data_IF_271137323770
#
_entry.id   IF_271137323770
#
_cell.length_a   1.000
_cell.length_b   1.000
_cell.length_c   1.000
_cell.angle_alpha   90.00
_cell.angle_beta   90.00
_cell.angle_gamma   90.00
#
_symmetry.space_group_name_H-M   'P 1'
#
loop_
_entity.id
_entity.type
_entity.pdbx_description
1 polymer ?
#
# COMPACT_ATOMS: atom_id res chain seq x y z
N UNK A 1 -16.42 -33.35 5.45
CA UNK A 1 -15.67 -32.94 4.12
C UNK A 1 -16.34 -31.98 3.35
N UNK A 2 -16.29 -31.03 3.61
CA UNK A 2 -16.99 -29.68 2.57
C UNK A 2 -16.79 -30.13 1.27
N UNK A 3 -17.40 -30.41 0.46
CA UNK A 3 -17.53 -30.32 -1.21
C UNK A 3 -17.09 -28.94 -2.00
N UNK A 4 -15.82 -29.29 -2.68
CA UNK A 4 -14.87 -28.13 -2.95
C UNK A 4 -15.98 -28.31 -4.13
N UNK A 5 -16.62 -26.91 -4.23
CA UNK A 5 -17.14 -26.42 -5.75
C UNK A 5 -16.01 -26.16 -6.33
N UNK A 6 -16.01 -26.46 -7.92
CA UNK A 6 -15.10 -25.76 -8.81
C UNK A 6 -15.42 -24.40 -9.19
N UNK A 7 -14.76 -23.21 -9.67
CA UNK A 7 -14.82 -21.91 -10.08
C UNK A 7 -15.95 -21.96 -10.75
N UNK A 8 -16.93 -20.81 -11.16
CA UNK A 8 -18.08 -20.88 -12.02
C UNK A 8 -17.71 -20.43 -13.39
N UNK A 9 -16.51 -19.61 -13.25
CA UNK A 9 -16.13 -19.26 -14.70
C UNK A 9 -15.45 -20.34 -15.64
N UNK A 10 -16.19 -20.00 -16.60
CA UNK A 10 -15.64 -20.96 -17.67
C UNK A 10 -14.40 -20.95 -18.16
N UNK A 11 -13.91 -22.74 -18.16
CA UNK A 11 -11.83 -22.60 -18.31
C UNK A 11 -11.56 -22.66 -16.90
N UNK A 12 -12.30 -22.05 -16.04
CA UNK A 12 -11.51 -22.34 -14.36
C UNK A 12 -12.17 -23.65 -14.17
N UNK A 13 -10.59 -24.13 -13.68
CA UNK A 13 -10.32 -25.37 -13.41
C UNK A 13 -10.27 -25.66 -11.64
N UNK A 14 -9.73 -24.07 -11.05
CA UNK A 14 -9.69 -23.77 -9.91
C UNK A 14 -10.71 -24.12 -8.72
N UNK A 15 -10.48 -24.58 -7.75
CA UNK A 15 -11.50 -24.37 -6.38
C UNK A 15 -12.05 -23.39 -6.05
N UNK A 16 -13.56 -23.24 -5.67
CA UNK A 16 -14.04 -22.19 -5.49
C UNK A 16 -13.60 -21.21 -3.68
N UNK A 17 -13.85 -20.44 -3.37
CA UNK A 17 -13.47 -20.11 -2.01
C UNK A 17 -14.35 -19.23 -1.98
N UNK A 18 -14.88 -18.52 -2.22
CA UNK A 18 -15.65 -17.48 -2.25
C UNK A 18 -17.32 -17.62 -3.58
N UNK A 19 -18.28 -16.97 -1.91
CA UNK A 19 -19.34 -17.08 -3.17
C UNK A 19 -19.45 -15.60 -3.20
N UNK A 20 -20.13 -15.19 -3.84
CA UNK A 20 -20.50 -13.65 -4.44
C UNK A 20 -21.69 -13.85 -5.67
N UNK A 21 -23.04 -13.47 -4.90
CA UNK A 21 -24.08 -13.88 -5.11
C UNK A 21 -24.51 -15.07 -5.38
N UNK A 22 -25.06 -15.17 -6.58
CA UNK A 22 -24.68 -16.66 -7.42
C UNK A 22 -23.77 -17.59 -8.15
N UNK A 23 -22.51 -16.49 -7.92
CA UNK A 23 -21.22 -17.33 -8.63
C UNK A 23 -20.39 -17.89 -7.31
N UNK A 24 -19.73 -19.05 -7.59
CA UNK A 24 -18.60 -19.72 -6.58
C UNK A 24 -17.69 -19.44 -7.14
N UNK A 25 -16.66 -18.73 -6.76
CA UNK A 25 -15.39 -18.01 -7.59
C UNK A 25 -13.92 -18.83 -6.59
N UNK A 26 -12.87 -18.88 -7.62
CA UNK A 26 -12.07 -18.60 -6.85
C UNK A 26 -11.75 -17.36 -6.92
N UNK A 27 -10.11 -17.17 -5.89
CA UNK A 27 -9.33 -16.10 -5.80
C UNK A 27 -9.03 -15.37 -6.59
N UNK A 28 -8.44 -15.74 -7.59
CA UNK A 28 -8.15 -15.31 -8.90
C UNK A 28 -9.65 -14.45 -9.59
N UNK A 29 -10.42 -14.82 -10.05
CA UNK A 29 -11.83 -14.96 -10.79
C UNK A 29 -12.52 -13.84 -9.62
N UNK A 30 -12.26 -13.87 -8.71
CA UNK A 30 -12.96 -12.54 -7.72
C UNK A 30 -12.39 -11.58 -7.74
N UNK A 31 -11.00 -12.04 -7.89
CA UNK A 31 -10.05 -10.59 -7.72
C UNK A 31 -10.20 -10.03 -9.39
N UNK A 32 -10.30 -10.48 -10.12
CA UNK A 32 -10.51 -10.12 -11.67
C UNK A 32 -11.72 -8.58 -11.26
N UNK A 33 -12.99 -9.87 -11.17
CA UNK A 33 -14.39 -8.76 -10.96
C UNK A 33 -14.23 -7.68 -10.15
N UNK A 34 -13.56 -8.35 -9.08
CA UNK A 34 -13.28 -6.33 -8.57
C UNK A 34 -12.33 -5.27 -9.10
N UNK A 35 -11.38 -5.91 -9.78
CA UNK A 35 -10.63 -5.06 -10.81
C UNK A 35 -11.46 -4.29 -11.70
N UNK A 36 -11.89 -4.83 -12.60
CA UNK A 36 -13.11 -4.52 -13.53
C UNK A 36 -14.32 -3.79 -12.99
N UNK A 37 -14.96 -4.08 -11.71
CA UNK A 37 -16.07 -3.33 -10.70
C UNK A 37 -15.40 -2.05 -10.05
N UNK A 38 -14.18 -1.83 -9.84
CA UNK A 38 -13.55 -0.59 -9.69
C UNK A 38 -12.98 -0.06 -10.93
N UNK A 39 -12.62 -0.45 -11.88
CA UNK A 39 -12.30 0.65 -13.00
C UNK A 39 -13.40 1.39 -13.38
N UNK A 40 -14.34 0.26 -14.13
CA UNK A 40 -16.01 0.53 -14.38
C UNK A 40 -16.83 2.03 -13.39
N UNK A 41 -16.74 1.36 -12.08
CA UNK A 41 -17.39 2.61 -11.03
C UNK A 41 -16.45 4.47 -11.26
N UNK A 42 -14.74 3.65 -11.53
CA UNK A 42 -14.40 5.43 -11.65
C UNK A 42 -14.19 5.83 -12.90
N UNK A 43 -15.16 5.43 -13.75
CA UNK A 43 -15.05 5.98 -15.45
C UNK A 43 -13.92 5.58 -16.14
N UNK A 44 -12.59 4.46 -15.62
CA UNK A 44 -11.56 3.94 -16.74
C UNK A 44 -11.88 2.36 -17.79
N UNK A 45 -11.32 2.71 -18.55
CA UNK A 45 -11.44 1.40 -19.37
C UNK A 45 -11.44 -0.09 -18.40
N UNK A 46 -12.50 -0.56 -19.30
CA UNK A 46 -12.63 -1.95 -18.11
C UNK A 46 -11.99 -3.03 -19.23
N UNK A 47 -10.93 -3.51 -18.80
CA UNK A 47 -10.21 -4.55 -19.42
C UNK A 47 -11.14 -6.23 -19.59
N UNK A 48 -10.76 -7.09 -20.42
CA UNK A 48 -11.59 -7.64 -20.35
C UNK A 48 -11.12 -8.86 -19.67
N UNK A 49 -11.88 -9.92 -19.25
CA UNK A 49 -11.35 -11.20 -18.58
C UNK A 49 -10.43 -11.73 -19.31
N UNK A 50 -10.12 -12.14 -20.55
CA UNK A 50 -8.78 -12.57 -21.19
C UNK A 50 -7.87 -12.10 -20.98
N UNK A 51 -7.79 -10.88 -21.22
CA UNK A 51 -6.88 -9.48 -21.23
C UNK A 51 -5.84 -9.32 -20.06
N UNK A 52 -7.04 -9.70 -18.82
CA UNK A 52 -6.46 -9.78 -16.92
C UNK A 52 -5.39 -11.03 -17.12
N UNK A 53 -5.85 -12.50 -18.37
CA UNK A 53 -5.41 -13.64 -17.03
C UNK A 53 -4.17 -13.15 -18.30
N UNK A 54 -4.24 -12.44 -19.69
CA UNK A 54 -2.68 -12.39 -20.27
C UNK A 54 -1.93 -11.54 -19.75
N UNK A 55 -2.48 -10.38 -18.67
CA UNK A 55 -1.40 -9.66 -18.10
C UNK A 55 -1.13 -9.97 -16.72
N UNK A 56 -1.21 -11.23 -16.45
CA UNK A 56 -0.36 -12.06 -15.53
C UNK A 56 1.06 -12.79 -15.83
N UNK A 57 1.38 -12.61 -14.92
CA UNK A 57 2.76 -13.47 -15.40
C UNK A 57 2.94 -14.75 -14.39
N UNK A 58 3.06 -15.54 -14.75
CA UNK A 58 3.33 -17.00 -14.29
C UNK A 58 3.30 -17.32 -12.73
N UNK A 59 4.38 -16.36 -12.31
CA UNK A 59 5.08 -16.10 -10.95
C UNK A 59 4.83 -15.41 -9.96
N UNK A 60 2.99 -14.52 -10.47
CA UNK A 60 2.36 -13.41 -9.41
C UNK A 60 3.75 -12.58 -8.68
N UNK A 61 4.41 -12.56 -9.27
CA UNK A 61 5.17 -11.31 -9.15
C UNK A 61 5.13 -9.81 -9.73
N UNK A 62 4.93 -8.75 -8.89
CA UNK A 62 4.89 -7.50 -9.63
C UNK A 62 6.25 -7.47 -10.61
N UNK A 63 5.66 -7.10 -11.54
CA UNK A 63 6.66 -6.49 -12.40
C UNK A 63 7.28 -5.04 -12.65
N UNK A 64 6.82 -4.32 -11.23
CA UNK A 64 7.17 -2.79 -10.77
C UNK A 64 8.34 -3.08 -9.82
N UNK A 65 8.04 -4.18 -9.21
CA UNK A 65 9.25 -3.73 -7.82
C UNK A 65 9.18 -5.35 -7.78
N UNK A 66 9.21 -6.36 -8.12
CA UNK A 66 9.14 -7.80 -8.26
C UNK A 66 8.91 -8.89 -7.04
N UNK A 67 8.03 -7.81 -5.94
CA UNK A 67 7.12 -8.48 -4.31
C UNK A 67 6.39 -9.81 -5.18
N UNK A 68 6.36 -10.61 -4.56
CA UNK A 68 5.37 -12.13 -4.85
C UNK A 68 3.89 -10.99 -4.41
N UNK A 69 3.01 -11.34 -5.11
CA UNK A 69 1.80 -11.24 -5.32
C UNK A 69 0.98 -11.94 -4.69
N UNK A 70 -0.27 -11.45 -3.80
CA UNK A 70 -1.27 -12.37 -3.54
C UNK A 70 -3.35 -12.29 -3.88
N UNK A 71 -3.60 -12.95 -3.98
CA UNK A 71 -4.96 -12.66 -5.02
C UNK A 71 -5.98 -11.57 -3.45
N UNK A 72 -5.71 -11.86 -2.21
CA UNK A 72 -6.84 -11.61 -1.16
C UNK A 72 -6.34 -10.41 -0.19
N UNK A 73 -6.89 -9.51 0.24
CA UNK A 73 -6.11 -8.53 0.80
C UNK A 73 -5.86 -8.94 2.23
N UNK A 74 -6.23 -10.02 2.78
CA UNK A 74 -6.67 -10.92 3.72
C UNK A 74 -4.82 -11.71 3.99
N UNK A 75 -4.87 -11.99 3.03
CA UNK A 75 -2.90 -12.69 2.89
C UNK A 75 -2.17 -11.50 2.77
N UNK A 76 -2.22 -10.00 2.93
CA UNK A 76 -1.03 -9.30 2.63
C UNK A 76 -1.89 -7.95 1.86
N UNK A 77 -2.61 -6.76 2.05
CA UNK A 77 -3.16 -5.66 1.58
C UNK A 77 -2.24 -5.17 0.64
N UNK A 78 -1.20 -4.78 0.75
CA UNK A 78 0.04 -4.53 0.04
C UNK A 78 0.55 -4.73 -1.33
N UNK A 79 0.27 -6.21 -1.03
CA UNK A 79 1.12 -7.35 -2.33
C UNK A 79 0.24 -7.61 -2.71
N UNK A 80 -1.37 -7.40 -2.68
CA UNK A 80 -2.45 -7.91 -3.40
C UNK A 80 -2.64 -7.51 -4.80
N UNK A 81 -2.71 -8.10 -6.01
CA UNK A 81 -2.51 -7.62 -7.40
C UNK A 81 -3.32 -6.98 -7.69
N UNK A 82 -3.31 -5.97 -8.10
CA UNK A 82 -4.48 -5.00 -8.85
C UNK A 82 -4.46 -4.36 -10.58
N UNK A 83 -5.39 -3.89 -10.73
CA UNK A 83 -5.25 -3.53 -11.93
C UNK A 83 -4.38 -1.96 -12.14
N UNK A 84 -3.60 -1.33 -12.66
CA UNK A 84 -2.85 -0.51 -13.49
C UNK A 84 -3.38 -0.27 -14.55
N UNK A 85 -3.68 1.35 -14.80
CA UNK A 85 -3.61 1.97 -16.36
C UNK A 85 -2.57 2.78 -15.84
N UNK A 86 -1.71 2.59 -17.06
CA UNK A 86 -0.34 3.25 -17.54
C UNK A 86 -0.91 4.69 -18.18
N UNK A 87 -0.55 5.52 -18.25
CA UNK A 87 -0.53 7.03 -19.06
C UNK A 87 -0.42 6.74 -20.62
N UNK A 88 -0.20 5.56 -21.50
CA UNK A 88 0.57 5.08 -22.74
C UNK A 88 -0.82 4.78 -22.97
N UNK A 89 -1.50 4.05 -21.92
CA UNK A 89 -3.36 3.61 -22.30
C UNK A 89 -2.86 2.23 -22.00
N UNK A 90 -1.83 1.46 -21.93
CA UNK A 90 -1.36 0.22 -21.74
C UNK A 90 -2.13 0.38 -20.00
N UNK A 91 -2.49 -1.38 -19.97
CA UNK A 91 -2.75 -2.12 -18.52
C UNK A 91 -1.87 -3.06 -18.01
N UNK A 92 -1.84 -3.20 -16.60
CA UNK A 92 -0.68 -3.79 -15.99
C UNK A 92 -1.35 -5.04 -14.44
N UNK A 93 -0.99 -6.01 -14.39
CA UNK A 93 -1.33 -6.33 -12.78
C UNK A 93 -0.17 -5.79 -11.97
N UNK A 94 -0.42 -5.29 -11.64
CA UNK A 94 0.89 -5.04 -10.09
C UNK A 94 0.44 -4.97 -8.74
N UNK A 95 1.20 -4.98 -8.04
CA UNK A 95 1.19 -4.73 -6.09
C UNK A 95 0.01 -3.70 -6.17
N UNK A 96 -0.76 -3.54 -5.22
CA UNK A 96 -1.22 -2.63 -4.88
C UNK A 96 -0.71 -1.52 -4.42
N UNK A 97 0.57 -1.81 -3.42
CA UNK A 97 1.41 -0.57 -3.28
C UNK A 97 2.23 0.18 -4.89
N UNK A 98 2.50 -0.73 -5.57
CA UNK A 98 3.24 0.10 -6.56
C UNK A 98 1.88 0.99 -6.94
N UNK A 99 0.47 0.25 -7.69
CA UNK A 99 -0.25 1.07 -8.15
C UNK A 99 -1.07 1.98 -7.22
N UNK A 100 -0.79 2.31 -5.73
CA UNK A 100 -0.95 3.38 -4.78
C UNK A 100 0.13 4.47 -5.25
N UNK A 101 2.01 4.48 -5.51
CA UNK A 101 2.75 5.51 -6.09
C UNK A 101 2.43 5.44 -7.33
N UNK A 102 1.77 4.94 -8.10
CA UNK A 102 1.86 5.27 -10.01
C UNK A 102 0.84 6.89 -9.70
N UNK A 103 -0.19 6.69 -8.55
CA UNK A 103 -1.14 8.07 -8.24
C UNK A 103 -0.78 9.12 -8.05
N UNK A 104 0.36 9.28 -7.60
CA UNK A 104 1.38 10.08 -6.73
C UNK A 104 2.50 10.77 -7.46
N UNK A 105 2.69 10.02 -8.46
CA UNK A 105 4.04 10.53 -9.59
C UNK A 105 3.77 10.52 -10.68
N UNK A 106 4.56 11.62 -11.25
CA UNK A 106 4.11 12.28 -13.03
C UNK A 106 4.75 11.27 -13.83
N UNK A 107 4.12 11.22 -15.10
CA UNK A 107 4.65 10.16 -16.18
C UNK A 107 5.26 9.18 -15.88
N UNK A 108 4.51 8.32 -14.85
CA UNK A 108 5.00 6.98 -14.21
C UNK A 108 6.09 7.00 -14.11
N UNK A 109 6.99 7.96 -13.69
CA UNK A 109 8.40 8.22 -13.46
C UNK A 109 9.07 6.83 -12.06
N UNK A 110 7.75 6.49 -11.43
CA UNK A 110 8.49 5.21 -10.38
C UNK A 110 8.72 3.94 -11.18
N UNK A 111 8.95 3.70 -12.42
CA UNK A 111 9.40 2.88 -13.27
C UNK A 111 10.90 3.37 -13.14
N UNK A 112 11.62 4.34 -13.05
CA UNK A 112 12.82 4.28 -13.33
C UNK A 112 13.51 5.19 -11.74
N UNK A 113 12.53 4.52 -10.67
CA UNK A 113 13.23 4.90 -9.42
C UNK A 113 13.80 3.32 -9.09
N UNK A 114 14.78 3.32 -8.29
CA UNK A 114 15.80 2.40 -8.03
C UNK A 114 14.71 1.79 -6.92
N UNK A 115 15.30 0.50 -6.70
CA UNK A 115 14.80 -0.61 -6.11
C UNK A 115 14.93 -0.13 -4.48
N UNK A 116 15.64 0.13 -4.10
CA UNK A 116 16.19 0.88 -2.65
C UNK A 116 15.90 2.74 -2.82
N UNK A 117 15.13 2.89 -3.76
CA UNK A 117 14.79 4.06 -3.35
C UNK A 117 13.25 4.19 -3.05
N UNK A 118 12.38 5.46 -2.23
CA UNK A 118 11.43 6.00 -2.09
C UNK A 118 11.33 7.13 -2.59
N UNK A 119 9.96 7.82 -3.14
CA UNK A 119 9.48 8.50 -3.83
C UNK A 119 9.12 9.48 -2.42
N UNK A 120 9.59 11.02 -1.81
CA UNK A 120 9.11 11.39 -1.16
C UNK A 120 8.21 12.69 -1.29
N UNK A 121 6.94 12.67 -1.19
CA UNK A 121 5.89 13.42 -1.85
C UNK A 121 6.14 15.14 -1.63
N UNK A 122 6.48 15.64 -0.33
CA UNK A 122 6.67 16.80 0.56
C UNK A 122 7.84 17.14 -0.76
N UNK A 123 8.76 16.83 -1.00
CA UNK A 123 9.98 17.51 -1.63
C UNK A 123 10.24 17.55 -3.22
N UNK A 124 9.22 16.02 -3.64
CA UNK A 124 8.94 15.47 -4.80
C UNK A 124 10.42 14.69 -5.34
N UNK A 125 11.14 13.98 -4.63
CA UNK A 125 12.29 13.96 -4.68
C UNK A 125 12.38 12.21 -4.46
N UNK A 126 13.05 11.34 -5.47
CA UNK A 126 13.51 10.14 -5.05
C UNK A 126 14.83 10.13 -3.98
N UNK A 127 14.74 9.42 -2.95
CA UNK A 127 15.71 9.18 -2.25
C UNK A 127 16.47 7.67 -1.94
N UNK A 128 17.16 7.34 -0.99
CA UNK A 128 17.54 6.19 -0.36
C UNK A 128 16.30 6.16 0.76
N UNK A 129 15.85 4.47 1.00
CA UNK A 129 14.81 4.27 1.82
C UNK A 129 15.66 4.31 3.15
N UNK A 130 17.57 4.87 3.00
CA UNK A 130 17.61 5.41 4.71
C UNK A 130 17.25 6.62 5.08
N UNK A 131 17.05 7.04 4.84
CA UNK A 131 16.28 8.45 4.02
C UNK A 131 15.67 9.02 4.91
N UNK A 132 14.48 7.68 5.51
CA UNK A 132 12.85 8.14 5.58
C UNK A 132 13.34 7.25 7.42
N UNK A 133 12.83 7.74 7.86
CA UNK A 133 12.48 7.07 9.15
C UNK A 133 11.81 5.91 9.25
N UNK A 134 12.39 5.09 10.01
CA UNK A 134 11.58 3.95 10.53
C UNK A 134 10.08 4.21 10.87
N UNK A 135 9.22 3.46 10.85
CA UNK A 135 7.38 3.69 11.15
C UNK A 135 7.80 2.01 12.22
N UNK A 136 7.58 1.79 13.10
CA UNK A 136 7.98 0.90 14.37
C UNK A 136 6.14 0.21 14.21
N UNK A 137 5.29 1.13 14.05
CA UNK A 137 3.64 0.79 13.65
C UNK A 137 3.19 0.03 12.87
N UNK A 138 4.70 -0.44 11.86
CA UNK A 138 4.49 -1.34 10.28
C UNK A 138 5.66 -1.91 10.02
N UNK A 139 5.00 -3.27 9.01
CA UNK A 139 5.85 -4.10 8.82
C UNK A 139 6.48 -4.17 7.67
N UNK A 140 7.36 -4.95 7.23
CA UNK A 140 7.87 -5.35 5.66
C UNK A 140 7.99 -4.12 5.17
N UNK A 141 7.93 -4.18 4.02
CA UNK A 141 8.09 -3.07 2.94
C UNK A 141 7.36 -1.53 3.55
N UNK A 142 6.50 -1.37 4.18
CA UNK A 142 5.95 -0.32 5.03
C UNK A 142 6.48 0.12 5.74
N UNK A 143 7.88 -0.32 6.87
CA UNK A 143 8.23 0.22 7.37
C UNK A 143 9.33 0.93 7.86
N UNK A 144 8.79 2.25 6.79
CA UNK A 144 9.46 3.74 6.31
C UNK A 144 7.77 4.52 6.61
N UNK A 145 8.41 5.91 7.39
CA UNK A 145 6.96 6.68 6.96
C UNK A 145 7.41 7.54 5.17
N UNK A 146 6.04 8.04 5.55
CA UNK A 146 5.91 8.68 4.08
C UNK A 146 6.83 9.52 3.38
N UNK A 147 7.29 10.52 4.33
CA UNK A 147 8.08 11.38 3.98
C UNK A 147 9.53 11.13 4.31
N UNK A 148 10.54 11.86 3.79
CA UNK A 148 11.82 11.36 4.59
C UNK A 148 12.48 12.28 5.89
N UNK A 149 13.58 12.05 6.57
CA UNK A 149 13.93 12.61 7.58
C UNK A 149 13.55 14.06 7.41
N UNK A 150 14.71 14.47 6.63
CA UNK A 150 14.51 16.25 6.34
C UNK A 150 13.24 16.89 6.34
N UNK A 151 12.20 16.37 5.65
CA UNK A 151 10.89 16.84 5.84
C UNK A 151 9.85 16.58 6.88
N UNK A 152 10.29 15.47 7.36
CA UNK A 152 9.33 15.11 8.63
C UNK A 152 9.95 15.94 9.73
N UNK A 153 11.54 16.36 9.89
CA UNK A 153 11.74 17.08 10.98
C UNK A 153 11.43 18.79 11.05
N UNK A 154 11.32 18.99 9.49
CA UNK A 154 10.90 20.36 9.36
C UNK A 154 9.44 20.87 9.56
N UNK A 155 8.30 19.69 9.18
CA UNK A 155 7.06 19.78 9.81
C UNK A 155 7.44 19.02 10.93
N UNK A 156 8.05 18.45 12.30
CA UNK A 156 8.04 18.40 13.42
C UNK A 156 7.88 19.78 14.31
N UNK A 157 9.31 20.24 13.66
CA UNK A 157 9.55 21.75 14.24
C UNK A 157 8.64 22.92 14.20
N UNK A 158 7.93 23.03 13.02
CA UNK A 158 7.15 23.90 12.49
C UNK A 158 6.06 23.43 13.59
N UNK A 159 5.20 22.17 13.81
CA UNK A 159 4.45 22.11 14.76
C UNK A 159 4.80 22.55 16.14
N UNK A 160 5.97 21.93 16.52
CA UNK A 160 6.44 22.11 17.90
C UNK A 160 6.61 24.03 17.79
N UNK A 161 7.15 24.92 16.82
CA UNK A 161 7.02 25.82 17.28
C UNK A 161 5.46 26.76 17.40
N UNK A 162 4.62 26.53 16.67
CA UNK A 162 3.21 26.43 16.49
C UNK A 162 2.41 26.19 17.77
N UNK A 163 3.07 25.51 18.58
CA UNK A 163 2.75 24.37 19.97
C UNK A 163 2.97 24.41 21.10
N UNK A 164 4.14 25.87 21.25
CA UNK A 164 4.86 25.70 22.27
C UNK A 164 3.74 25.90 23.50
N UNK A 165 3.19 26.27 23.67
CA UNK A 165 2.53 26.59 25.03
C UNK A 165 1.58 25.13 25.29
N UNK A 166 1.56 24.62 24.07
CA UNK A 166 0.61 22.84 24.77
C UNK A 166 1.56 22.16 24.69
N UNK A 167 2.51 21.83 24.45
CA UNK A 167 4.20 20.99 24.69
C UNK A 167 4.77 21.36 25.79
N UNK A 168 4.72 22.94 26.44
CA UNK A 168 4.70 23.38 28.11
C UNK A 168 3.84 22.69 28.87
N UNK A 169 2.79 22.89 28.52
CA UNK A 169 1.56 22.45 29.11
C UNK A 169 1.73 21.23 29.98
N UNK A 170 1.78 19.87 28.56
CA UNK A 170 1.47 18.45 28.35
C UNK A 170 3.26 18.14 29.84
N UNK A 171 4.26 18.89 28.90
CA UNK A 171 5.97 18.46 29.89
C UNK A 171 5.18 19.20 31.54
N UNK A 172 4.56 20.16 32.10
CA UNK A 172 4.35 20.37 33.40
C UNK A 172 3.50 19.09 33.96
N UNK A 173 2.52 18.76 32.82
CA UNK A 173 1.39 17.81 33.60
C UNK A 173 1.72 16.26 33.45
N UNK A 174 3.04 15.99 32.93
CA UNK A 174 3.56 15.13 33.04
C UNK A 174 4.51 14.31 33.90
N UNK A 175 5.36 15.90 34.57
CA UNK A 175 6.14 16.08 35.39
C UNK A 175 5.68 15.69 36.76
N UNK A 176 4.06 16.61 36.80
CA UNK A 176 3.80 16.28 38.00
C UNK A 176 2.91 14.80 38.68
N UNK A 177 2.38 14.23 37.53
CA UNK A 177 2.01 12.75 37.37
C UNK A 177 3.02 11.98 38.02
N UNK A 178 4.44 12.03 36.90
CA UNK A 178 5.67 11.13 37.45
C UNK A 178 6.14 11.85 39.13
N UNK A 179 6.06 12.90 39.44
CA UNK A 179 6.15 13.28 40.91
C UNK A 179 5.42 12.42 41.63
N UNK A 180 3.74 12.57 41.23
CA UNK A 180 2.79 11.88 42.41
C UNK A 180 2.59 10.19 42.44
N UNK A 181 3.14 9.46 41.14
CA UNK A 181 3.55 8.27 41.11
C UNK A 181 4.88 7.56 41.61
N UNK A 182 5.41 8.84 42.44
CA UNK A 182 6.52 8.67 43.29
C UNK A 182 7.79 7.95 42.13
N UNK A 183 8.04 8.45 41.08
CA UNK A 183 9.03 8.64 40.01
C UNK A 183 9.48 9.80 39.57
N UNK A 184 10.09 11.08 39.88
CA UNK A 184 10.64 12.24 39.87
C UNK A 184 11.36 12.08 38.30
N UNK A 185 11.27 12.58 37.53
CA UNK A 185 12.21 12.71 36.56
C UNK A 185 13.51 13.35 37.13
N UNK A 186 14.98 12.93 37.45
CA UNK A 186 15.63 13.03 37.88
C UNK A 186 16.15 14.41 36.53
N UNK A 187 16.60 15.58 37.28
CA UNK A 187 17.22 16.50 36.23
C UNK A 187 18.83 16.04 36.28
N UNK A 188 19.49 15.88 34.87
CA UNK A 188 20.19 15.53 34.95
C UNK A 188 21.42 16.91 35.28
#
# INVERSE_FOLDING_TARGET
MTDKTVCGKSGCTEYSVIKQGRQNLCPKHYRFGQMRAIAKRRGLAVPSHELLHKLLNEEMKCPDCGVAMNWRSKDGMESVASLQHYRDGTFGIVCRSCNTRHAYMPNDSYRDMPKDHKYCPKCKKHKPRSDFYTDNGRTGNLKTKSHCKKCSDESIYSWREKNKEYINKYQRDYRLRRKQSGNPIKRK
#
